data_IF_716914097209
#
_entry.id   IF_716914097209
#
_cell.length_a   1.000
_cell.length_b   1.000
_cell.length_c   1.000
_cell.angle_alpha   90.00
_cell.angle_beta   90.00
_cell.angle_gamma   90.00
#
_symmetry.space_group_name_H-M   'P 1'
#
loop_
_entity.id
_entity.type
_entity.pdbx_description
1 polymer ?
#
# COMPACT_ATOMS: atom_id res chain seq x y z
N UNK A 1 -16.36 5.47 -3.14
CA UNK A 1 -16.06 5.42 -1.11
C UNK A 1 -14.81 5.79 -1.57
N UNK A 2 -13.76 6.76 -0.91
CA UNK A 2 -12.70 7.36 -1.29
C UNK A 2 -12.16 7.14 0.15
N UNK A 3 -10.93 6.67 0.24
CA UNK A 3 -10.07 6.07 1.36
C UNK A 3 -8.42 7.31 0.82
N UNK A 4 -8.11 7.64 2.06
CA UNK A 4 -7.35 8.25 2.56
C UNK A 4 -5.68 7.34 3.60
N UNK A 5 -5.19 7.38 3.04
CA UNK A 5 -3.87 5.95 4.06
C UNK A 5 -2.56 6.82 4.15
N UNK A 6 -1.88 6.69 4.99
CA UNK A 6 -0.49 7.71 5.07
C UNK A 6 0.15 6.05 5.22
N UNK A 7 1.26 5.94 3.82
CA UNK A 7 1.72 5.07 3.55
C UNK A 7 2.82 4.71 4.44
N UNK A 8 3.37 3.73 5.47
CA UNK A 8 4.61 4.26 6.17
C UNK A 8 5.84 3.74 5.51
N UNK A 9 6.98 3.73 5.45
CA UNK A 9 8.30 3.51 5.00
C UNK A 9 7.95 1.73 5.27
N UNK A 10 8.66 1.44 3.82
CA UNK A 10 8.66 -0.37 4.01
C UNK A 10 7.38 -1.15 3.20
N UNK A 11 6.48 -0.38 2.71
CA UNK A 11 5.48 -0.74 2.33
C UNK A 11 5.37 -0.52 0.99
N UNK A 12 5.03 -1.33 -0.03
CA UNK A 12 4.62 -1.09 -1.42
C UNK A 12 2.97 -0.72 -1.56
N UNK A 13 2.97 -0.73 -2.99
CA UNK A 13 1.90 0.52 -3.07
C UNK A 13 0.96 -0.50 -3.69
N UNK A 14 0.99 -2.15 -3.50
CA UNK A 14 0.03 -3.09 -3.88
C UNK A 14 -0.34 -4.18 -2.91
N UNK A 15 -1.30 -4.34 -3.46
CA UNK A 15 -2.27 -5.55 -2.22
C UNK A 15 -1.32 -7.00 -2.34
N UNK A 16 -0.62 -7.15 -3.65
CA UNK A 16 -0.57 -8.28 -4.05
C UNK A 16 1.13 -8.83 -3.65
N UNK A 17 2.08 -9.30 -3.64
CA UNK A 17 3.38 -9.75 -2.93
C UNK A 17 4.07 -9.77 -4.09
N UNK A 18 5.39 -8.91 -4.32
CA UNK A 18 6.65 -9.05 -5.49
C UNK A 18 7.13 -9.86 -5.33
N UNK A 19 7.66 -10.58 -4.38
CA UNK A 19 8.73 -11.34 -3.71
C UNK A 19 9.94 -10.20 -3.15
N UNK A 20 10.10 -9.25 -2.85
CA UNK A 20 10.48 -8.30 -2.21
C UNK A 20 9.95 -8.37 -0.09
N UNK A 21 10.80 -8.03 0.52
CA UNK A 21 10.87 -7.83 2.16
C UNK A 21 9.84 -7.13 2.04
N UNK A 22 9.66 -5.84 1.50
CA UNK A 22 8.83 -5.15 1.83
C UNK A 22 7.23 -5.78 1.96
N UNK A 23 6.20 -4.88 3.22
CA UNK A 23 5.20 -5.38 3.31
C UNK A 23 4.24 -4.67 1.99
N UNK A 24 3.11 -5.18 2.08
CA UNK A 24 2.16 -4.83 1.22
C UNK A 24 0.81 -4.66 1.60
N UNK A 25 0.01 -3.02 0.86
CA UNK A 25 -1.24 -2.98 1.92
C UNK A 25 -2.27 -3.87 2.13
N UNK A 26 -2.04 -5.04 1.75
CA UNK A 26 -3.21 -6.22 2.59
C UNK A 26 -2.84 -6.38 3.79
N UNK A 27 -1.70 -6.08 4.28
CA UNK A 27 -1.55 -6.13 5.80
C UNK A 27 -2.20 -5.07 6.58
N UNK A 28 -2.84 -4.23 6.08
CA UNK A 28 -3.77 -2.73 6.59
C UNK A 28 -5.04 -3.17 7.25
N UNK A 29 -5.47 -4.47 6.77
CA UNK A 29 -7.19 -4.33 6.84
C UNK A 29 -8.26 -3.69 6.10
N UNK A 30 -7.76 -3.13 4.66
CA UNK A 30 -8.96 -2.43 4.13
C UNK A 30 -9.79 -2.56 3.83
N UNK A 31 -11.05 -2.41 3.10
CA UNK A 31 -12.47 -3.05 1.96
C UNK A 31 -11.91 -3.35 1.27
N UNK A 32 -12.87 -4.78 0.91
CA UNK A 32 -12.45 -5.52 -0.06
C UNK A 32 -12.56 -4.52 -1.48
N UNK A 33 -12.58 -4.89 -3.02
CA UNK A 33 -12.48 -3.69 -3.67
C UNK A 33 -11.98 -2.51 -3.83
N UNK A 34 -10.89 -2.45 -3.39
CA UNK A 34 -9.73 -0.93 -3.19
C UNK A 34 -8.85 -1.32 -4.08
N UNK A 35 -8.39 -0.34 -4.39
CA UNK A 35 -6.79 -0.60 -4.85
C UNK A 35 -6.36 1.23 -5.01
N UNK A 36 -5.10 1.23 -5.16
CA UNK A 36 -4.20 2.07 -4.78
C UNK A 36 -4.37 3.62 -5.89
N UNK A 37 -4.80 4.71 -5.90
CA UNK A 37 -4.55 5.82 -7.17
C UNK A 37 -3.16 6.16 -6.85
N UNK A 38 -2.10 5.79 -8.02
CA UNK A 38 -1.04 5.82 -8.35
C UNK A 38 -0.03 5.24 -7.19
N UNK A 39 1.44 5.21 -7.47
CA UNK A 39 2.21 4.49 -6.99
C UNK A 39 3.10 5.49 -6.02
N UNK A 40 3.13 5.03 -4.66
CA UNK A 40 4.54 5.35 -4.05
C UNK A 40 5.62 4.56 -3.80
N UNK A 41 6.74 4.44 -3.70
CA UNK A 41 7.72 3.73 -3.88
C UNK A 41 7.72 3.04 -2.45
N UNK A 42 8.64 1.43 -2.17
CA UNK A 42 8.58 1.44 -0.66
C UNK A 42 9.21 2.50 0.31
N UNK A 43 10.22 2.78 -0.04
CA UNK A 43 11.22 3.74 0.83
C UNK A 43 11.13 4.98 0.82
N UNK A 44 9.42 5.38 0.27
CA UNK A 44 8.66 6.70 0.40
C UNK A 44 7.87 6.68 1.51
N UNK A 45 7.01 7.65 1.92
CA UNK A 45 6.67 7.63 2.91
C UNK A 45 5.31 9.08 3.18
N UNK A 46 4.05 8.82 3.47
CA UNK A 46 3.10 9.88 2.82
C UNK A 46 1.83 9.37 2.49
N UNK A 47 1.03 10.36 1.90
CA UNK A 47 -0.60 9.70 1.21
C UNK A 47 -0.58 9.07 -0.25
#
# INVERSE_FOLDING_TARGET
MLLAFHKPFGVISRFTPDGSPNRTLANFGFPKKVYPLGRLDADSEGL
#
